data_IF_195497448369
#
_entry.id   IF_195497448369
#
_cell.length_a   1.000
_cell.length_b   1.000
_cell.length_c   1.000
_cell.angle_alpha   90.00
_cell.angle_beta   90.00
_cell.angle_gamma   90.00
#
_symmetry.space_group_name_H-M   'P 1'
#
loop_
_entity.id
_entity.type
_entity.pdbx_description
1 polymer ?
#
# COMPACT_ATOMS: atom_id res chain seq x y z
N UNK A 1 10.66 -48.02 5.95
CA UNK A 1 11.21 -47.45 6.64
C UNK A 1 12.13 -46.38 4.75
N UNK A 2 11.75 -45.37 5.07
CA UNK A 2 12.17 -44.03 4.58
C UNK A 2 12.28 -44.06 2.97
N UNK A 3 12.42 -42.84 2.45
CA UNK A 3 12.13 -41.14 2.52
C UNK A 3 11.45 -40.54 1.55
N UNK A 4 10.46 -39.53 1.82
CA UNK A 4 10.88 -38.58 2.10
C UNK A 4 10.70 -37.51 0.76
N UNK A 5 9.79 -37.72 0.19
CA UNK A 5 9.56 -36.42 -0.66
C UNK A 5 8.44 -35.06 0.13
N UNK A 6 9.26 -34.08 0.54
CA UNK A 6 8.65 -33.07 1.30
C UNK A 6 7.09 -32.50 0.90
N UNK A 7 6.03 -32.61 1.66
CA UNK A 7 5.28 -31.99 1.15
C UNK A 7 5.24 -30.40 0.84
N UNK A 8 4.66 -30.26 -0.46
CA UNK A 8 4.10 -28.73 -0.55
C UNK A 8 3.29 -28.99 0.61
N UNK A 9 4.00 -28.12 1.73
CA UNK A 9 2.80 -27.39 2.84
C UNK A 9 3.03 -26.28 2.13
N UNK A 10 1.51 -25.97 1.25
CA UNK A 10 1.15 -24.35 0.99
C UNK A 10 0.80 -23.69 2.44
N UNK A 11 1.39 -23.08 3.03
CA UNK A 11 1.24 -21.96 4.04
C UNK A 11 2.24 -20.82 3.52
N UNK A 12 2.36 -20.33 2.55
CA UNK A 12 2.12 -19.30 1.96
C UNK A 12 1.00 -18.15 3.23
N UNK A 13 1.60 -17.80 4.39
CA UNK A 13 0.78 -17.05 5.47
C UNK A 13 1.29 -15.53 4.76
N UNK A 14 0.24 -14.99 3.91
CA UNK A 14 0.02 -13.65 3.55
C UNK A 14 0.06 -12.78 4.67
N UNK A 15 0.40 -12.90 5.64
CA UNK A 15 0.06 -11.94 7.15
C UNK A 15 0.73 -10.66 6.58
N UNK A 16 1.54 -10.47 5.82
CA UNK A 16 2.03 -8.82 5.37
C UNK A 16 1.27 -7.64 6.01
N UNK A 17 0.56 -6.91 6.42
CA UNK A 17 -0.17 -6.31 6.47
C UNK A 17 1.06 -4.39 6.46
N UNK A 18 0.85 -4.21 5.20
CA UNK A 18 1.08 -2.97 4.95
C UNK A 18 0.39 -1.38 4.86
N UNK A 19 0.59 -0.27 5.75
CA UNK A 19 0.40 0.72 5.90
C UNK A 19 0.92 1.94 5.49
N UNK A 20 0.13 2.95 5.25
CA UNK A 20 0.34 4.07 5.26
C UNK A 20 0.86 5.34 6.23
N UNK A 21 0.28 4.70 6.97
CA UNK A 21 0.60 4.79 8.65
C UNK A 21 1.26 4.60 9.63
N UNK A 22 2.29 3.95 9.04
CA UNK A 22 3.61 2.74 9.76
C UNK A 22 4.37 3.44 8.92
N UNK A 23 6.06 3.75 9.35
CA UNK A 23 7.03 4.24 8.95
C UNK A 23 8.16 2.99 8.46
N UNK A 24 7.84 1.41 8.64
CA UNK A 24 8.38 0.79 8.37
C UNK A 24 8.17 -0.30 7.77
N UNK A 25 6.31 0.44 7.06
CA UNK A 25 5.81 -0.58 5.66
C UNK A 25 5.69 1.07 4.76
N UNK A 26 5.22 1.84 4.84
CA UNK A 26 4.89 2.94 3.93
C UNK A 26 5.31 2.82 2.89
N UNK A 27 6.99 2.79 2.58
CA UNK A 27 7.90 2.38 1.67
C UNK A 27 7.69 1.52 0.59
N UNK A 28 6.58 0.35 0.89
CA UNK A 28 6.16 -0.49 -0.24
C UNK A 28 5.23 0.15 -1.01
N UNK A 29 4.75 1.09 -0.54
CA UNK A 29 3.55 2.04 -1.33
C UNK A 29 4.64 2.60 -3.03
N UNK A 30 3.72 2.75 -3.87
CA UNK A 30 4.21 3.39 -4.65
C UNK A 30 3.21 4.85 -5.43
N UNK A 31 3.71 5.65 -5.39
CA UNK A 31 2.60 6.37 -5.96
C UNK A 31 3.21 7.51 -6.80
N UNK A 32 2.24 7.49 -8.15
CA UNK A 32 2.66 7.50 -9.49
C UNK A 32 4.03 6.90 -9.49
N UNK A 33 3.85 5.72 -9.79
CA UNK A 33 5.47 5.23 -9.80
C UNK A 33 6.48 5.94 -8.83
N UNK A 34 6.51 6.62 -8.02
CA UNK A 34 7.34 7.59 -7.16
C UNK A 34 7.78 6.15 -6.00
N UNK A 35 8.60 5.52 -5.78
CA UNK A 35 8.48 5.07 -4.26
C UNK A 35 8.58 5.70 -3.16
N UNK A 36 7.61 5.55 -1.88
CA UNK A 36 7.73 6.35 -0.92
C UNK A 36 8.65 6.34 0.12
N UNK A 37 9.15 7.21 0.77
CA UNK A 37 10.59 7.62 1.44
C UNK A 37 10.81 6.15 2.73
N UNK A 38 11.93 5.67 2.85
CA UNK A 38 12.12 4.90 3.98
C UNK A 38 12.26 5.61 5.43
N UNK A 39 11.04 4.66 6.45
CA UNK A 39 11.72 5.57 7.67
C UNK A 39 10.74 6.84 8.13
N UNK A 40 9.45 6.41 7.25
CA UNK A 40 8.58 7.92 7.22
C UNK A 40 7.21 7.06 6.73
N UNK A 41 5.94 7.72 7.89
CA UNK A 41 4.62 7.53 7.47
C UNK A 41 4.37 8.18 6.16
N UNK A 42 3.47 7.81 5.29
CA UNK A 42 2.84 8.00 3.92
C UNK A 42 2.19 9.51 4.33
N UNK A 43 2.53 10.56 3.90
CA UNK A 43 1.53 12.14 4.22
C UNK A 43 0.01 11.93 3.32
N UNK A 44 -0.71 11.48 4.15
CA UNK A 44 -2.08 10.97 3.55
C UNK A 44 -2.62 12.56 2.41
N UNK A 45 -2.44 13.43 2.90
CA UNK A 45 -2.41 14.89 2.37
C UNK A 45 -2.10 14.94 1.01
N UNK A 46 -0.67 14.64 0.64
CA UNK A 46 -0.32 14.34 -0.26
C UNK A 46 0.03 13.15 -1.11
N UNK A 47 -0.69 12.27 -0.67
CA UNK A 47 -1.18 11.07 -1.78
C UNK A 47 -2.31 10.83 -2.12
N UNK A 48 -3.35 11.58 -1.11
CA UNK A 48 -4.20 11.90 -1.71
C UNK A 48 -4.55 13.18 -2.14
N UNK A 49 -4.61 13.33 -3.55
CA UNK A 49 -4.16 14.97 -3.97
C UNK A 49 -5.80 14.88 -4.05
N UNK A 50 -5.93 16.27 -3.65
CA UNK A 50 -7.47 17.20 -3.93
C UNK A 50 -7.69 17.24 -5.18
N UNK A 51 -8.87 16.85 -5.28
CA UNK A 51 -9.94 16.28 -7.45
C UNK A 51 -8.66 16.11 -8.32
N UNK A 52 -7.89 15.33 -8.03
CA UNK A 52 -6.94 14.81 -8.61
C UNK A 52 -7.24 12.92 -8.40
N UNK A 53 -7.04 12.41 -9.30
CA UNK A 53 -6.40 10.55 -9.85
C UNK A 53 -5.27 10.41 -9.69
N UNK A 54 -4.68 9.35 -8.34
CA UNK A 54 -3.05 9.11 -8.39
C UNK A 54 -3.81 7.52 -7.98
N UNK A 55 -2.36 7.16 -9.24
CA UNK A 55 -2.20 5.88 -9.15
C UNK A 55 -1.64 5.23 -8.25
N UNK A 56 -1.73 4.29 -7.31
CA UNK A 56 -0.93 3.60 -6.33
C UNK A 56 -0.80 2.28 -6.89
N UNK A 57 0.02 1.77 -6.22
CA UNK A 57 0.64 0.41 -6.51
C UNK A 57 1.52 0.22 -4.97
N UNK A 58 1.33 -1.14 -4.24
CA UNK A 58 2.22 -1.99 -3.00
C UNK A 58 2.71 -2.74 -3.82
N UNK A 59 4.23 -2.75 -3.33
CA UNK A 59 4.52 -4.07 -3.20
C UNK A 59 4.73 -4.75 -2.24
N UNK A 60 4.08 -6.24 -2.38
CA UNK A 60 4.41 -7.17 -0.71
C UNK A 60 5.75 -8.10 -0.68
N UNK A 61 6.35 -7.74 -1.76
CA UNK A 61 7.75 -8.47 -1.71
C UNK A 61 7.62 -9.28 -3.29
N UNK A 62 9.41 -9.11 -3.41
CA UNK A 62 9.61 -9.89 -4.46
C UNK A 62 10.33 -8.79 -5.99
N UNK A 63 10.76 -7.78 -5.28
CA UNK A 63 11.63 -6.81 -5.51
C UNK A 63 11.07 -5.33 -5.99
N UNK A 64 11.79 -4.36 -5.45
CA UNK A 64 10.67 -3.30 -5.81
C UNK A 64 10.62 -2.88 -7.46
N UNK A 65 10.99 -3.54 -8.70
CA UNK A 65 11.42 -3.47 -9.92
C UNK A 65 9.78 -3.65 -10.47
N UNK A 66 8.99 -4.60 -9.91
CA UNK A 66 7.59 -5.45 -9.62
C UNK A 66 6.92 -4.51 -8.57
N UNK A 67 5.93 -4.55 -9.00
CA UNK A 67 4.34 -4.54 -7.87
C UNK A 67 3.50 -5.16 -7.69
N UNK A 68 2.51 -5.61 -6.96
CA UNK A 68 2.05 -7.02 -6.81
C UNK A 68 0.34 -6.26 -6.77
N UNK A 69 -0.29 -5.26 -6.00
CA UNK A 69 -1.21 -4.56 -6.08
C UNK A 69 -1.55 -3.29 -6.71
N UNK A 70 -2.46 -2.77 -7.70
CA UNK A 70 -2.81 -1.61 -8.05
C UNK A 70 -4.06 -0.99 -7.69
N UNK A 71 -4.11 -0.03 -7.44
CA UNK A 71 -5.22 0.68 -7.43
C UNK A 71 -5.00 2.65 -7.73
N UNK A 72 -5.97 3.18 -7.89
CA UNK A 72 -6.74 4.68 -8.17
C UNK A 72 -6.96 5.00 -7.27
N UNK A 73 -6.59 5.90 -6.70
CA UNK A 73 -7.17 6.77 -5.54
C UNK A 73 -7.95 8.27 -6.45
N UNK A 74 -8.73 8.36 -5.89
CA UNK A 74 -9.67 9.96 -6.36
C UNK A 74 -10.34 10.42 -4.79
N UNK A 75 -9.80 11.59 -4.74
CA UNK A 75 -10.21 12.34 -3.65
C UNK A 75 -10.66 13.90 -3.78
N UNK A 76 -11.93 14.04 -3.32
CA UNK A 76 -12.87 15.40 -3.25
C UNK A 76 -12.10 15.68 -1.66
N UNK A 77 -11.92 17.41 -1.77
CA UNK A 77 -11.71 18.03 -1.14
C UNK A 77 -12.90 18.83 0.00
N UNK A 78 -13.34 18.46 0.92
CA UNK A 78 -14.06 18.86 2.00
C UNK A 78 -13.96 20.76 1.87
N UNK A 79 -15.01 21.19 1.80
CA UNK A 79 -15.16 22.48 2.12
C UNK A 79 -14.50 23.15 3.36
N UNK A 80 -13.69 24.33 3.30
CA UNK A 80 -12.53 24.77 4.24
C UNK A 80 -13.17 24.69 5.43
N UNK A 81 -12.65 23.75 6.49
CA UNK A 81 -13.38 24.17 7.90
C UNK A 81 -14.45 23.12 8.24
N UNK A 82 -14.45 21.79 7.35
CA UNK A 82 -15.51 21.06 7.71
C UNK A 82 -14.76 19.92 7.43
N UNK A 83 -15.24 19.20 8.96
CA UNK A 83 -14.76 17.54 8.96
C UNK A 83 -15.91 17.15 8.17
N UNK A 84 -15.02 16.10 7.37
CA UNK A 84 -16.30 15.44 6.24
C UNK A 84 -16.06 13.65 7.09
N UNK A 85 -17.87 13.73 7.23
CA UNK A 85 -18.06 12.49 7.51
C UNK A 85 -18.68 11.70 6.40
N UNK A 86 -17.72 10.35 5.98
CA UNK A 86 -18.21 9.51 5.32
C UNK A 86 -19.29 8.97 5.35
N UNK A 87 -21.08 9.06 4.85
CA UNK A 87 -21.66 8.35 5.62
C UNK A 87 -21.83 7.36 4.03
N UNK A 88 -23.06 6.09 4.70
CA UNK A 88 -23.36 5.21 3.96
C UNK A 88 -24.57 5.36 2.59
#
# INVERSE_FOLDING_TARGET
LGKGQAGYTASLKYDTVLRTDDPNTSHYLFVDKVQMPKNAASPLDKILECDQKVNHAWEDGGGFERQDFFYTAASVCAPDGEFVRLTK
#
